data_IF_415620740704
#
_entry.id   IF_415620740704
#
_cell.length_a   1.000
_cell.length_b   1.000
_cell.length_c   1.000
_cell.angle_alpha   90.00
_cell.angle_beta   90.00
_cell.angle_gamma   90.00
#
_symmetry.space_group_name_H-M   'P 1'
#
loop_
_entity.id
_entity.type
_entity.pdbx_description
1 polymer ?
#
# COMPACT_ATOMS: atom_id res chain seq x y z
N UNK A 1 -22.47 3.04 12.20
CA UNK A 1 -21.47 3.30 11.68
C UNK A 1 -20.53 1.85 11.06
N UNK A 2 -19.73 1.41 10.14
CA UNK A 2 -18.99 0.18 10.13
C UNK A 2 -18.24 0.21 10.60
N UNK A 3 -17.48 -0.93 10.84
CA UNK A 3 -16.05 -0.20 11.64
C UNK A 3 -15.11 -0.09 10.71
N UNK A 4 -15.03 -0.71 9.15
CA UNK A 4 -14.29 -0.31 8.37
C UNK A 4 -14.63 1.67 8.15
N UNK A 5 -15.35 2.06 7.77
CA UNK A 5 -15.68 3.57 7.89
C UNK A 5 -15.00 3.93 9.36
N UNK A 6 -15.26 3.76 10.29
CA UNK A 6 -14.53 3.85 11.19
C UNK A 6 -12.91 4.33 11.31
N UNK A 7 -11.82 2.96 11.27
CA UNK A 7 -11.36 2.38 10.89
C UNK A 7 -10.14 3.59 9.49
N UNK A 8 -10.84 3.95 8.40
CA UNK A 8 -10.74 5.02 7.47
C UNK A 8 -10.46 5.92 8.09
N UNK A 9 -11.40 6.57 8.86
CA UNK A 9 -11.02 8.18 9.75
C UNK A 9 -10.19 7.84 10.77
N UNK A 10 -9.49 7.21 11.51
CA UNK A 10 -9.00 6.73 12.67
C UNK A 10 -7.43 6.60 11.77
N UNK A 11 -7.02 7.17 10.38
CA UNK A 11 -5.76 6.87 9.70
C UNK A 11 -4.92 8.00 10.23
N UNK A 12 -5.33 9.55 10.42
CA UNK A 12 -4.58 10.49 11.31
C UNK A 12 -4.08 10.30 12.02
N UNK A 13 -4.88 9.80 13.32
CA UNK A 13 -4.48 10.03 14.60
C UNK A 13 -3.10 8.48 14.67
N UNK A 14 -4.02 7.17 13.66
CA UNK A 14 -2.39 6.44 13.88
C UNK A 14 -1.59 6.50 13.68
N UNK A 15 -1.28 7.39 12.45
CA UNK A 15 0.02 7.88 11.41
C UNK A 15 0.59 8.54 12.61
N UNK A 16 -0.41 10.12 13.36
CA UNK A 16 0.70 10.65 14.33
C UNK A 16 1.19 10.37 15.50
N UNK A 17 0.60 9.34 15.86
CA UNK A 17 1.26 8.43 16.87
C UNK A 17 2.07 7.49 16.23
N UNK A 18 2.40 6.64 15.68
CA UNK A 18 3.11 5.99 15.14
C UNK A 18 4.28 6.46 15.07
N UNK A 19 4.42 7.55 14.23
CA UNK A 19 5.23 8.48 13.59
C UNK A 19 5.92 9.06 14.79
N UNK A 20 5.42 9.73 15.94
CA UNK A 20 6.30 9.68 17.43
C UNK A 20 6.50 8.66 17.77
N UNK A 21 5.51 7.72 18.38
CA UNK A 21 6.00 6.74 19.52
C UNK A 21 6.99 5.62 18.78
N UNK A 22 7.60 5.54 17.35
CA UNK A 22 8.05 4.44 16.43
C UNK A 22 9.54 4.87 16.04
N UNK A 23 9.70 6.68 15.76
CA UNK A 23 11.18 6.78 15.74
C UNK A 23 12.11 6.35 16.25
N UNK A 24 12.12 6.08 17.29
CA UNK A 24 13.20 5.79 18.40
C UNK A 24 13.51 4.52 18.33
N UNK A 25 12.74 3.33 17.84
CA UNK A 25 13.11 1.91 17.35
C UNK A 25 13.35 2.20 15.58
N UNK A 26 12.71 2.92 15.06
CA UNK A 26 13.31 2.99 13.79
C UNK A 26 15.03 3.58 13.45
N UNK A 27 15.36 4.40 14.16
CA UNK A 27 16.60 5.03 14.58
C UNK A 27 17.25 3.85 15.10
N UNK A 28 17.13 2.95 15.91
CA UNK A 28 18.07 2.05 16.34
C UNK A 28 18.07 0.83 15.77
N UNK A 29 16.72 0.31 14.33
CA UNK A 29 16.75 -0.55 13.55
C UNK A 29 17.72 -0.27 12.53
N UNK A 30 17.51 1.26 12.13
CA UNK A 30 18.78 1.33 10.98
C UNK A 30 19.82 1.47 11.38
N UNK A 31 20.38 2.02 12.64
CA UNK A 31 21.69 1.88 13.34
C UNK A 31 21.73 0.30 13.06
N UNK A 32 21.37 -0.84 13.62
CA UNK A 32 21.57 -2.23 13.45
C UNK A 32 22.18 -2.71 11.73
N UNK A 33 20.94 -2.00 10.88
CA UNK A 33 21.37 -2.32 9.29
C UNK A 33 22.39 -1.45 8.87
N UNK A 34 22.81 -0.24 9.35
CA UNK A 34 24.22 0.37 8.83
C UNK A 34 25.60 -0.47 9.77
N UNK A 35 25.05 -1.41 10.94
CA UNK A 35 26.56 -1.95 11.31
C UNK A 35 26.58 -3.03 10.37
N UNK A 36 25.88 -3.54 9.43
CA UNK A 36 25.84 -4.92 8.88
C UNK A 36 26.07 -4.41 7.24
N UNK A 37 26.99 -5.04 6.73
CA UNK A 37 27.41 -5.68 4.67
C UNK A 37 26.27 -5.33 4.81
N UNK A 38 24.97 -4.89 4.49
CA UNK A 38 23.47 -5.29 3.67
C UNK A 38 23.63 -5.05 2.61
N UNK A 39 23.21 -5.74 1.44
CA UNK A 39 23.54 -5.88 0.09
C UNK A 39 21.95 -5.29 -0.66
N UNK A 40 21.19 -6.16 0.07
CA UNK A 40 19.55 -6.35 -0.88
C UNK A 40 18.64 -6.35 0.42
N UNK A 41 17.65 -6.36 -0.04
CA UNK A 41 16.25 -6.84 1.46
C UNK A 41 15.86 -8.26 0.21
N UNK A 42 14.88 -8.70 1.31
CA UNK A 42 14.15 -9.58 1.33
C UNK A 42 12.82 -9.22 1.93
N UNK A 43 11.42 -9.12 1.21
CA UNK A 43 10.23 -8.83 2.19
C UNK A 43 9.33 -10.11 2.25
N UNK A 44 8.85 -10.53 3.24
CA UNK A 44 8.16 -11.24 3.14
C UNK A 44 6.51 -10.58 4.03
N UNK A 45 5.43 -10.93 2.88
CA UNK A 45 4.05 -10.70 3.06
C UNK A 45 3.21 -11.21 2.38
N UNK A 46 2.06 -11.08 2.87
CA UNK A 46 0.62 -11.61 2.05
C UNK A 46 -0.44 -10.38 1.66
N UNK A 47 -1.26 -10.29 0.85
CA UNK A 47 -2.41 -9.26 0.66
C UNK A 47 -2.00 -7.67 0.72
N UNK A 48 -2.69 -7.32 1.77
CA UNK A 48 -2.35 -5.68 1.80
C UNK A 48 -1.32 -5.10 2.56
N UNK A 49 -0.69 -5.87 2.99
CA UNK A 49 0.92 -5.96 3.92
C UNK A 49 2.11 -6.70 2.56
N UNK A 50 1.88 -7.10 1.59
CA UNK A 50 2.15 -7.15 0.58
C UNK A 50 2.43 -5.90 -0.49
N UNK A 51 0.94 -5.27 -0.89
CA UNK A 51 1.17 -4.42 -1.35
C UNK A 51 2.12 -2.70 -0.46
N UNK A 52 1.92 -3.26 0.74
CA UNK A 52 2.82 -1.87 1.54
C UNK A 52 4.86 -2.75 1.14
N UNK A 53 4.74 -4.27 0.66
CA UNK A 53 6.21 -4.35 0.48
C UNK A 53 6.49 -3.86 -0.83
N UNK A 54 5.54 -3.33 -1.85
CA UNK A 54 5.82 -3.10 -3.11
C UNK A 54 5.82 -1.43 -3.13
N UNK A 55 5.20 -0.59 -1.76
CA UNK A 55 6.00 0.10 -2.02
C UNK A 55 7.23 0.50 -1.31
N UNK A 56 7.42 -0.79 -0.60
CA UNK A 56 9.07 -0.53 0.01
C UNK A 56 10.05 -0.76 -1.05
N UNK A 57 9.67 -1.25 -2.29
CA UNK A 57 10.81 -1.94 -3.53
C UNK A 57 11.38 -0.32 -4.17
N UNK A 58 10.48 0.36 -3.77
CA UNK A 58 10.26 1.55 -4.90
C UNK A 58 11.17 2.63 -3.26
N UNK A 59 10.43 2.58 -2.26
CA UNK A 59 11.02 3.66 -0.96
C UNK A 59 12.31 2.76 -0.98
N UNK A 60 13.01 2.07 -0.29
CA UNK A 60 14.48 1.86 -0.07
C UNK A 60 15.25 1.48 -1.54
N UNK A 61 15.20 1.36 -2.73
CA UNK A 61 15.68 1.54 -4.03
C UNK A 61 15.99 3.26 -4.45
N UNK A 62 14.90 3.54 -4.46
CA UNK A 62 15.29 5.41 -4.22
C UNK A 62 15.35 6.06 -3.27
N UNK A 63 15.45 6.34 -2.31
CA UNK A 63 16.33 6.54 -0.99
C UNK A 63 17.15 6.17 -0.35
N UNK A 64 17.44 4.46 -0.10
CA UNK A 64 18.30 4.30 0.48
C UNK A 64 19.35 3.21 -0.91
N UNK A 65 19.05 3.19 -2.43
CA UNK A 65 20.27 2.41 -3.00
C UNK A 65 20.26 1.23 -2.52
N UNK A 66 18.92 0.44 -1.98
CA UNK A 66 18.63 -0.69 -1.80
C UNK A 66 18.30 -1.47 -2.25
N UNK A 67 18.27 -2.80 -3.40
CA UNK A 67 17.77 -3.55 -4.34
C UNK A 67 16.31 -4.04 -3.31
N UNK A 68 15.66 -4.61 -3.69
CA UNK A 68 14.30 -5.57 -2.52
C UNK A 68 13.75 -5.89 -3.86
N UNK A 69 13.65 -7.77 -3.01
CA UNK A 69 13.24 -8.52 -3.87
C UNK A 69 11.85 -8.69 -2.68
N UNK A 70 10.59 -9.43 -3.39
CA UNK A 70 9.88 -9.47 -2.81
C UNK A 70 9.96 -11.33 -2.18
N UNK A 71 9.42 -11.83 -1.27
CA UNK A 71 9.90 -13.29 -0.84
C UNK A 71 8.98 -14.25 -1.93
N UNK A 72 9.73 -15.43 -1.96
CA UNK A 72 8.73 -16.66 -2.59
C UNK A 72 8.27 -17.73 -1.51
N UNK A 73 7.32 -17.40 -0.42
CA UNK A 73 7.63 -18.14 0.60
C UNK A 73 7.23 -19.95 0.34
N UNK A 74 6.75 -20.01 -0.29
CA UNK A 74 6.39 -21.60 -1.12
C UNK A 74 7.59 -22.16 -1.32
N UNK A 75 9.16 -21.35 -1.72
CA UNK A 75 10.73 -22.11 -1.33
C UNK A 75 10.92 -22.45 0.13
N UNK A 76 10.23 -22.32 1.10
CA UNK A 76 10.52 -22.11 2.55
C UNK A 76 9.78 -22.96 3.00
N UNK A 77 8.17 -22.74 2.57
CA UNK A 77 7.75 -23.92 3.87
C UNK A 77 7.27 -25.49 2.60
N UNK A 78 7.03 -25.07 1.67
CA UNK A 78 6.66 -26.04 0.76
C UNK A 78 7.55 -26.86 -0.06
N UNK A 79 8.63 -26.01 -1.12
CA UNK A 79 9.40 -26.83 -1.40
C UNK A 79 11.15 -27.16 -0.85
N UNK A 80 10.73 -26.12 0.57
CA UNK A 80 11.77 -26.28 1.28
C UNK A 80 13.83 -26.62 0.90
N UNK A 81 13.37 -25.34 -0.61
CA UNK A 81 14.61 -25.23 -0.91
C UNK A 81 14.87 -23.20 -1.11
N UNK A 82 15.12 -22.96 0.16
CA UNK A 82 15.16 -21.47 0.78
C UNK A 82 15.94 -21.06 -0.12
N UNK A 83 15.87 -19.48 -0.89
CA UNK A 83 17.64 -19.04 -1.24
C UNK A 83 18.64 -18.75 -0.30
N UNK A 84 19.58 -18.05 -0.46
CA UNK A 84 20.67 -17.49 0.12
C UNK A 84 20.34 -16.80 0.30
N UNK A 85 20.39 -16.11 1.76
CA UNK A 85 19.96 -14.89 2.60
C UNK A 85 20.95 -14.30 3.50
N UNK A 86 22.24 -14.56 3.25
CA UNK A 86 23.33 -14.09 4.33
C UNK A 86 23.64 -12.97 4.66
N UNK A 87 23.51 -12.02 2.84
CA UNK A 87 23.90 -10.55 2.99
C UNK A 87 22.72 -9.63 3.19
N UNK A 88 21.35 -10.17 2.95
CA UNK A 88 20.01 -9.90 3.56
C UNK A 88 19.64 -8.94 4.91
N UNK A 89 18.92 -7.77 4.44
CA UNK A 89 17.92 -7.65 5.47
C UNK A 89 16.95 -8.06 5.09
N UNK A 90 16.16 -9.35 5.85
CA UNK A 90 15.08 -10.09 6.15
C UNK A 90 13.78 -9.08 6.68
N UNK A 91 12.70 -8.76 6.03
CA UNK A 91 11.78 -8.01 6.53
C UNK A 91 10.15 -9.19 6.50
N UNK A 92 10.00 -9.17 7.56
CA UNK A 92 8.60 -9.93 7.81
C UNK A 92 7.25 -8.81 7.82
N UNK A 93 6.48 -8.39 6.60
CA UNK A 93 5.35 -7.60 7.44
C UNK A 93 4.06 -8.07 7.28
N UNK A 94 3.54 -8.10 8.96
CA UNK A 94 1.82 -8.74 8.83
C UNK A 94 1.61 -8.01 10.02
N UNK A 95 0.05 -8.27 9.80
CA UNK A 95 -0.81 -7.34 10.91
C UNK A 95 -0.83 -7.89 11.89
N UNK A 96 -1.27 -9.05 12.08
CA UNK A 96 -1.32 -9.97 12.85
C UNK A 96 0.05 -11.00 13.46
N UNK A 97 0.74 -11.24 12.21
CA UNK A 97 2.21 -11.99 12.91
C UNK A 97 2.13 -13.37 12.92
N UNK A 98 0.68 -13.93 12.58
CA UNK A 98 0.49 -15.25 12.34
C UNK A 98 0.88 -15.57 11.37
N UNK A 99 1.03 -15.66 10.06
CA UNK A 99 1.18 -16.12 8.87
C UNK A 99 2.39 -17.39 8.80
N UNK A 100 2.23 -18.54 8.83
CA UNK A 100 3.14 -19.39 9.18
C UNK A 100 4.72 -19.69 7.95
N UNK A 101 3.59 -19.26 6.81
CA UNK A 101 4.62 -18.42 5.42
C UNK A 101 5.41 -17.76 5.75
N UNK A 102 5.27 -16.74 6.33
CA UNK A 102 5.64 -15.06 6.47
C UNK A 102 6.80 -15.83 7.85
N UNK A 103 6.34 -16.29 8.50
CA UNK A 103 7.00 -16.25 9.69
C UNK A 103 8.73 -17.29 9.39
N UNK A 104 8.20 -18.18 8.40
CA UNK A 104 9.32 -19.48 7.93
C UNK A 104 10.44 -18.58 7.11
N UNK A 105 10.00 -17.39 6.34
CA UNK A 105 11.32 -16.47 5.75
C UNK A 105 12.16 -16.30 6.88
N UNK A 106 11.21 -15.56 8.16
CA UNK A 106 12.12 -14.66 8.87
C UNK A 106 12.84 -15.56 9.85
N UNK A 107 12.78 -16.55 9.79
CA UNK A 107 13.44 -17.90 10.97
C UNK A 107 14.49 -18.57 10.19
N UNK A 108 14.39 -18.48 8.64
CA UNK A 108 15.24 -19.17 7.95
C UNK A 108 16.29 -18.10 7.47
N UNK A 109 15.60 -16.85 7.47
CA UNK A 109 16.48 -15.64 7.09
C UNK A 109 17.79 -15.07 8.38
N UNK A 110 16.95 -15.72 9.66
CA UNK A 110 17.87 -15.24 11.00
C UNK A 110 18.83 -16.93 10.64
N UNK A 111 18.31 -18.03 10.71
CA UNK A 111 19.60 -19.26 10.74
C UNK A 111 20.58 -19.01 9.74
N UNK A 112 20.21 -18.07 8.66
CA UNK A 112 21.29 -18.13 7.39
C UNK A 112 22.50 -17.08 8.16
N UNK A 113 21.63 -16.19 9.35
CA UNK A 113 22.19 -15.03 9.87
C UNK A 113 22.07 -14.12 8.92
N UNK A 114 21.53 -13.34 8.65
CA UNK A 114 21.03 -12.06 7.88
C UNK A 114 20.25 -11.59 9.15
N UNK A 115 20.25 -10.00 8.73
CA UNK A 115 19.75 -9.48 9.93
C UNK A 115 17.43 -9.11 9.78
N UNK A 116 17.06 -9.40 10.78
CA UNK A 116 15.79 -10.11 10.46
C UNK A 116 14.89 -8.81 11.01
N UNK A 117 13.74 -8.38 10.61
CA UNK A 117 12.52 -7.57 11.11
C UNK A 117 11.62 -7.77 11.12
N UNK A 118 10.70 -8.04 12.20
CA UNK A 118 9.16 -7.56 11.77
C UNK A 118 8.59 -6.11 11.98
N UNK A 119 7.60 -5.83 11.00
CA UNK A 119 6.49 -4.98 11.08
C UNK A 119 5.45 -6.00 11.22
N UNK A 120 4.89 -5.26 12.44
CA UNK A 120 3.69 -6.28 12.60
C UNK A 120 2.73 -5.20 13.90
N UNK A 121 1.11 -5.35 13.71
CA UNK A 121 0.75 -4.86 14.98
C UNK A 121 0.52 -5.67 16.50
N UNK A 122 1.24 -7.08 16.12
CA UNK A 122 1.47 -7.88 17.28
C UNK A 122 2.53 -8.29 17.98
N UNK A 123 3.10 -7.17 18.88
CA UNK A 123 4.63 -7.41 19.20
C UNK A 123 5.19 -8.73 19.87
N UNK A 124 4.42 -9.97 20.30
CA UNK A 124 4.54 -10.39 20.72
C UNK A 124 4.35 -11.68 20.30
N UNK A 125 3.75 -11.41 18.55
CA UNK A 125 3.21 -13.02 17.65
C UNK A 125 4.69 -13.86 17.46
N UNK A 126 4.22 -14.78 16.37
CA UNK A 126 5.45 -15.79 16.27
C UNK A 126 6.46 -15.25 15.16
N UNK A 127 6.30 -14.26 14.07
CA UNK A 127 7.08 -13.12 13.53
C UNK A 127 7.70 -12.37 14.19
N UNK A 128 6.84 -11.57 15.50
CA UNK A 128 7.86 -10.78 16.48
C UNK A 128 9.03 -11.29 16.85
N UNK A 129 8.53 -13.04 17.21
CA UNK A 129 9.71 -13.70 18.58
C UNK A 129 10.84 -14.57 17.26
N UNK A 130 10.42 -14.60 15.85
CA UNK A 130 11.49 -15.11 15.02
C UNK A 130 12.14 -13.87 14.34
N UNK A 131 12.18 -12.73 14.89
CA UNK A 131 12.99 -11.83 14.38
C UNK A 131 14.07 -10.90 15.36
N UNK A 132 15.08 -10.21 14.71
CA UNK A 132 16.10 -9.63 15.65
C UNK A 132 15.21 -8.31 16.16
N UNK A 133 14.78 -7.62 15.53
CA UNK A 133 14.22 -6.61 15.62
C UNK A 133 12.87 -6.74 15.56
N UNK A 134 11.86 -5.39 16.35
CA UNK A 134 10.58 -5.61 15.85
C UNK A 134 9.94 -4.18 15.77
N UNK A 135 9.52 -3.69 14.98
CA UNK A 135 9.00 -2.31 14.16
C UNK A 135 7.71 -2.55 14.67
N UNK A 136 6.53 -2.21 15.88
CA UNK A 136 5.21 -2.36 16.27
C UNK A 136 4.53 -1.08 15.25
N UNK A 137 3.29 -1.54 14.74
CA UNK A 137 2.75 -0.17 14.27
C UNK A 137 1.83 0.34 15.02
N UNK A 138 1.20 0.05 16.36
CA UNK A 138 0.34 0.58 17.21
C UNK A 138 -0.64 1.07 16.82
N UNK A 139 -0.96 0.47 15.93
CA UNK A 139 -2.61 0.87 15.55
C UNK A 139 -4.08 0.65 16.14
N UNK A 140 -3.59 0.42 17.35
CA UNK A 140 -5.09 -0.64 18.34
C UNK A 140 -5.46 -1.75 17.17
N UNK A 141 -6.78 -2.03 17.78
CA UNK A 141 -7.34 -3.27 16.89
C UNK A 141 -8.14 -3.04 15.48
N UNK A 142 -7.85 -3.72 14.90
CA UNK A 142 -8.35 -3.35 13.81
C UNK A 142 -9.60 -4.30 13.57
N UNK A 143 -11.04 -4.35 13.46
CA UNK A 143 -11.83 -5.08 13.64
C UNK A 143 -12.35 -5.46 12.42
N UNK A 144 -12.02 -4.63 11.34
CA UNK A 144 -13.20 -5.36 9.88
C UNK A 144 -12.13 -5.90 9.25
N UNK A 145 -12.41 -6.86 8.63
CA UNK A 145 -11.80 -7.62 8.06
C UNK A 145 -10.76 -7.47 6.92
N UNK A 146 -11.42 -6.40 5.88
CA UNK A 146 -10.20 -5.61 4.86
C UNK A 146 -9.34 -4.53 5.65
N UNK A 147 -8.45 -4.39 5.58
CA UNK A 147 -7.20 -3.89 6.01
C UNK A 147 -7.40 -2.56 5.81
N UNK A 148 -7.03 -0.92 6.65
CA UNK A 148 -7.11 0.18 6.31
C UNK A 148 -5.95 0.89 6.62
N UNK A 149 -6.07 1.11 8.46
CA UNK A 149 -5.56 1.96 9.13
C UNK A 149 -4.03 1.24 9.13
N UNK A 150 -4.21 -0.35 9.19
CA UNK A 150 -2.75 -1.10 8.88
C UNK A 150 -1.91 -0.85 7.89
N UNK A 151 -2.82 -1.02 6.46
CA UNK A 151 -1.47 -0.63 5.68
C UNK A 151 -1.30 0.83 5.74
N UNK A 152 -1.66 2.32 5.82
CA UNK A 152 -1.03 3.12 6.00
C UNK A 152 -0.01 3.23 6.89
N UNK A 153 -0.53 2.62 8.17
CA UNK A 153 0.38 2.33 9.79
C UNK A 153 2.08 1.70 8.86
N UNK A 154 1.76 0.65 7.71
CA UNK A 154 2.52 0.25 7.23
C UNK A 154 3.63 0.81 6.45
N UNK A 155 3.16 1.70 5.84
CA UNK A 155 3.52 2.54 4.81
C UNK A 155 4.35 3.24 5.67
N UNK A 156 4.11 3.91 6.72
CA UNK A 156 4.75 4.82 7.47
C UNK A 156 5.79 4.29 8.78
N UNK A 157 5.75 3.15 8.75
CA UNK A 157 6.88 2.28 9.54
C UNK A 157 7.87 1.60 8.58
N UNK A 158 7.50 1.96 7.63
CA UNK A 158 8.86 1.13 6.09
C UNK A 158 9.19 2.67 5.79
N UNK A 159 8.48 3.98 5.64
CA UNK A 159 9.04 5.33 5.19
C UNK A 159 10.02 6.02 6.75
N UNK A 160 9.46 5.87 7.84
CA UNK A 160 10.39 6.15 9.16
C UNK A 160 11.65 5.23 8.70
N UNK A 161 11.29 4.09 8.50
CA UNK A 161 12.82 2.89 8.27
C UNK A 161 13.47 3.80 7.47
N UNK A 162 12.67 3.84 6.46
CA UNK A 162 14.06 4.21 4.86
C UNK A 162 14.21 5.82 5.25
N UNK A 163 13.93 6.49 5.71
CA UNK A 163 14.23 7.68 6.38
C UNK A 163 15.38 7.84 7.28
N UNK A 164 15.79 6.95 8.25
CA UNK A 164 16.36 6.71 9.47
C UNK A 164 17.58 5.71 8.74
N UNK A 165 17.56 5.43 7.42
CA UNK A 165 18.57 5.08 6.86
C UNK A 165 19.34 6.14 6.02
N UNK A 166 18.90 6.75 5.54
CA UNK A 166 19.28 7.83 4.72
C UNK A 166 20.32 8.83 5.59
N UNK A 167 20.87 9.21 4.79
CA UNK A 167 22.34 10.70 5.25
C UNK A 167 21.76 11.38 5.97
N UNK A 168 23.03 11.99 6.79
CA UNK A 168 22.13 13.04 7.93
C UNK A 168 21.66 14.29 7.39
N UNK A 169 22.22 14.30 6.07
CA UNK A 169 21.65 15.81 5.25
C UNK A 169 19.97 15.96 4.91
N UNK A 170 20.06 14.86 4.64
CA UNK A 170 18.40 15.09 3.67
C UNK A 170 17.81 13.97 4.56
N UNK A 171 17.80 13.68 6.04
CA UNK A 171 17.30 13.28 7.26
C UNK A 171 16.11 13.94 8.09
N UNK A 172 16.67 15.31 8.08
CA UNK A 172 15.41 15.81 9.02
C UNK A 172 14.71 16.24 7.83
N UNK A 173 14.34 16.74 6.66
CA UNK A 173 13.87 17.58 5.70
C UNK A 173 12.66 16.05 5.51
N UNK A 174 13.59 14.64 5.49
CA UNK A 174 12.39 13.65 5.04
C UNK A 174 11.54 13.88 5.84
N UNK A 175 12.09 13.83 7.10
CA UNK A 175 11.40 13.26 8.77
C UNK A 175 10.27 14.67 8.65
N UNK A 176 10.27 16.40 8.63
CA UNK A 176 9.59 16.73 8.38
C UNK A 176 8.73 16.82 7.10
N UNK A 177 8.56 16.13 5.93
CA UNK A 177 7.99 15.54 5.14
C UNK A 177 6.43 14.26 5.54
N UNK A 178 7.23 13.44 5.89
CA UNK A 178 6.88 12.28 6.36
C UNK A 178 5.84 12.94 7.39
N UNK A 179 6.16 14.03 8.62
CA UNK A 179 5.35 14.52 9.96
C UNK A 179 4.00 15.55 9.01
N UNK A 180 4.21 15.79 8.18
CA UNK A 180 2.93 16.46 7.43
C UNK A 180 1.54 15.29 6.65
N UNK A 181 1.98 14.18 6.95
CA UNK A 181 0.94 12.81 6.27
C UNK A 181 -0.28 13.36 6.67
N UNK A 182 -0.50 13.08 8.14
CA UNK A 182 -1.45 12.80 9.06
C UNK A 182 -2.27 13.74 8.63
N UNK A 183 -1.82 15.34 8.71
CA UNK A 183 -2.67 16.61 8.27
C UNK A 183 -2.77 16.25 7.16
N UNK A 184 -2.05 15.74 5.56
CA UNK A 184 -3.03 15.40 4.67
C UNK A 184 -3.79 14.28 4.42
N UNK A 185 -3.70 13.71 5.16
CA UNK A 185 -4.55 11.86 5.40
C UNK A 185 -5.93 13.03 5.24
N UNK A 186 -5.71 13.61 6.48
CA UNK A 186 -7.02 13.84 7.53
C UNK A 186 -8.06 14.72 6.35
N UNK A 187 -7.38 15.53 5.58
CA UNK A 187 -7.92 16.57 4.56
C UNK A 187 -8.15 15.82 3.31
N UNK A 188 -7.56 15.04 3.08
CA UNK A 188 -8.09 13.45 1.86
C UNK A 188 -9.62 12.75 2.67
N UNK A 189 -9.34 12.65 3.44
CA UNK A 189 -10.86 12.30 3.98
C UNK A 189 -12.17 13.45 3.92
N UNK A 190 -11.93 14.50 3.71
CA UNK A 190 -12.90 15.45 3.68
C UNK A 190 -13.85 14.91 1.95
N UNK A 191 -13.08 14.14 1.37
CA UNK A 191 -13.21 13.52 -0.22
C UNK A 191 -14.53 13.12 0.04
N UNK A 192 -14.99 12.10 1.39
CA UNK A 192 -15.78 11.52 1.42
C UNK A 192 -17.28 11.11 0.62
N UNK A 193 -17.82 12.61 0.67
CA UNK A 193 -18.98 13.04 0.21
C UNK A 193 -19.33 12.62 -1.45
N UNK A 194 -18.01 12.86 -1.76
CA UNK A 194 -17.89 13.53 -3.52
C UNK A 194 -17.85 11.93 -3.45
N UNK A 195 -16.73 10.91 -3.00
CA UNK A 195 -16.39 9.59 -3.47
C UNK A 195 -18.08 8.59 -3.09
N UNK A 196 -18.88 8.91 -2.12
CA UNK A 196 -19.86 8.45 -1.70
C UNK A 196 -21.13 8.56 -3.04
N UNK A 197 -21.19 10.29 -3.40
CA UNK A 197 -21.78 10.22 -4.65
C UNK A 197 -21.45 9.68 -5.60
N UNK A 198 -20.28 9.36 -6.06
CA UNK A 198 -19.91 8.98 -7.54
C UNK A 198 -20.02 7.43 -7.03
N UNK A 199 -19.61 6.93 -5.96
CA UNK A 199 -20.18 4.95 -6.37
C UNK A 199 -21.45 4.99 -6.27
N UNK A 200 -22.46 5.52 -6.53
CA UNK A 200 -23.61 5.23 -6.70
C UNK A 200 -23.44 4.84 -8.75
N UNK A 201 -22.70 5.31 -9.24
CA UNK A 201 -22.47 5.03 -10.35
C UNK A 201 -21.78 3.91 -10.74
N UNK A 202 -21.02 3.45 -9.84
CA UNK A 202 -20.25 2.09 -10.27
C UNK A 202 -21.06 0.79 -9.65
N UNK A 203 -22.34 0.82 -9.11
CA UNK A 203 -23.20 -0.28 -8.77
C UNK A 203 -23.41 -1.25 -9.83
N UNK A 204 -23.28 -1.17 -11.01
CA UNK A 204 -23.39 -1.61 -12.43
C UNK A 204 -21.76 -2.69 -12.39
N UNK A 205 -20.43 -2.25 -11.97
CA UNK A 205 -19.20 -2.53 -12.48
C UNK A 205 -19.01 -4.08 -11.61
N UNK A 206 -18.95 -5.06 -12.78
CA UNK A 206 -18.27 -6.29 -12.34
C UNK A 206 -16.83 -6.48 -12.63
N UNK A 207 -15.90 -5.31 -13.10
CA UNK A 207 -14.86 -5.05 -13.38
C UNK A 207 -14.29 -3.80 -13.68
N UNK A 208 -13.33 -3.71 -13.28
CA UNK A 208 -12.34 -2.57 -13.36
C UNK A 208 -10.94 -3.06 -13.49
N UNK A 209 -10.33 -1.74 -13.91
CA UNK A 209 -8.71 -2.28 -13.97
C UNK A 209 -7.93 -0.82 -13.31
N UNK A 210 -7.18 -0.89 -12.29
CA UNK A 210 -6.90 0.39 -11.20
C UNK A 210 -5.35 0.68 -12.04
N UNK A 211 -4.77 1.72 -11.96
CA UNK A 211 -3.63 1.86 -12.61
C UNK A 211 -3.22 2.99 -11.92
N UNK A 212 -1.57 2.89 -11.54
CA UNK A 212 -0.36 3.86 -11.30
C UNK A 212 0.85 3.44 -11.64
N UNK A 213 1.75 4.28 -11.20
CA UNK A 213 2.81 3.60 -11.39
C UNK A 213 3.84 4.08 -10.37
N UNK A 214 4.98 3.94 -10.48
CA UNK A 214 6.06 4.18 -9.41
C UNK A 214 5.69 3.79 -8.18
N UNK A 215 5.90 5.00 -7.19
CA UNK A 215 5.25 4.66 -5.79
C UNK A 215 3.86 4.05 -5.74
N UNK A 216 3.23 5.00 -6.43
CA UNK A 216 1.48 4.52 -6.51
C UNK A 216 1.19 3.14 -7.00
N UNK A 217 2.28 2.24 -7.89
CA UNK A 217 2.00 0.93 -8.25
C UNK A 217 1.41 -0.14 -6.88
N UNK A 218 1.84 0.22 -6.03
CA UNK A 218 1.42 -0.16 -4.82
C UNK A 218 -0.06 0.04 -4.29
N UNK A 219 -0.27 1.48 -4.25
CA UNK A 219 -1.39 2.09 -3.87
C UNK A 219 -2.59 1.58 -5.12
N UNK A 220 -2.29 1.36 -6.67
CA UNK A 220 -2.94 0.63 -7.14
C UNK A 220 -3.36 -1.06 -6.99
N UNK A 221 -2.38 -1.60 -6.40
CA UNK A 221 -2.62 -2.84 -5.80
C UNK A 221 -3.54 -3.00 -4.83
N UNK A 222 -3.48 -1.88 -3.95
CA UNK A 222 -4.04 -1.99 -2.42
C UNK A 222 -5.75 -1.63 -2.97
N UNK A 223 -5.74 -0.67 -3.71
CA UNK A 223 -7.51 -0.35 -4.08
C UNK A 223 -7.81 -1.39 -5.60
N UNK A 224 -7.11 -2.07 -5.60
CA UNK A 224 -7.90 -3.24 -6.71
C UNK A 224 -7.72 -4.16 -5.63
N UNK A 225 -7.52 -4.18 -4.47
CA UNK A 225 -7.41 -5.20 -3.54
C UNK A 225 -8.87 -5.13 -2.54
N UNK A 226 -8.87 -3.78 -2.21
CA UNK A 226 -10.18 -3.57 -1.60
C UNK A 226 -11.68 -3.62 -2.34
N UNK A 227 -11.19 -3.29 -3.72
CA UNK A 227 -12.48 -3.18 -4.50
C UNK A 227 -13.06 -4.56 -4.77
N UNK A 228 -11.90 -6.09 -4.81
CA UNK A 228 -12.56 -7.04 -4.68
C UNK A 228 -13.16 -7.94 -3.50
N UNK A 229 -12.17 -7.48 -2.47
CA UNK A 229 -12.69 -7.73 -0.98
C UNK A 229 -14.28 -7.56 -0.46
N UNK A 230 -14.45 -6.44 -1.14
CA UNK A 230 -15.58 -5.67 -0.66
C UNK A 230 -16.66 -5.66 -1.54
N UNK A 231 -16.58 -5.50 -2.72
CA UNK A 231 -17.35 -5.43 -3.66
C UNK A 231 -17.60 -6.25 -4.65
N UNK A 232 -16.48 -7.00 -4.63
CA UNK A 232 -16.77 -8.50 -5.74
C UNK A 232 -16.37 -8.36 -6.95
N UNK A 233 -16.06 -6.76 -7.02
CA UNK A 233 -15.67 -6.38 -8.86
C UNK A 233 -14.62 -6.93 -8.73
N UNK A 234 -13.63 -7.64 -10.27
CA UNK A 234 -12.92 -8.42 -10.26
C UNK A 234 -12.14 -7.03 -10.67
N UNK A 235 -11.15 -6.65 -9.91
CA UNK A 235 -10.45 -5.14 -10.23
C UNK A 235 -8.81 -5.32 -10.19
N UNK A 236 -8.61 -5.12 -11.60
CA UNK A 236 -6.79 -5.75 -11.93
C UNK A 236 -5.94 -4.23 -12.31
N UNK A 237 -4.75 -4.50 -10.93
CA UNK A 237 -3.98 -3.42 -10.75
C UNK A 237 -2.84 -3.30 -12.02
N UNK A 238 -2.36 -2.78 -12.18
CA UNK A 238 -1.48 -2.47 -13.42
C UNK A 238 -0.60 -1.26 -13.31
N UNK A 239 0.93 -1.44 -13.56
CA UNK A 239 1.73 -0.51 -13.81
C UNK A 239 1.36 0.64 -15.15
N UNK A 240 1.08 1.58 -15.62
CA UNK A 240 1.01 2.13 -16.47
C UNK A 240 1.61 2.18 -18.08
N UNK A 241 2.55 1.53 -17.44
CA UNK A 241 3.57 0.75 -18.79
C UNK A 241 3.53 -0.58 -19.18
N UNK A 242 3.22 -1.52 -17.97
CA UNK A 242 2.86 -3.15 -17.81
C UNK A 242 1.37 -2.86 -18.92
N UNK A 243 0.37 -2.08 -18.24
CA UNK A 243 -0.90 -2.11 -19.06
C UNK A 243 -1.08 -1.70 -21.21
N UNK A 244 0.17 -1.32 -21.20
CA UNK A 244 0.09 -0.80 -22.98
C UNK A 244 0.50 -2.30 -23.02
N UNK A 245 1.63 -3.36 -22.87
CA UNK A 245 1.79 -4.31 -23.09
C UNK A 245 1.55 -5.76 -23.43
N UNK A 246 -0.20 -5.32 -23.58
CA UNK A 246 -1.25 -5.88 -23.90
C UNK A 246 -2.69 -6.05 -23.08
N UNK A 247 -2.72 -5.59 -21.84
CA UNK A 247 -3.91 -5.45 -21.08
C UNK A 247 -4.59 -4.31 -21.67
N UNK A 248 -4.04 -3.41 -22.06
CA UNK A 248 -4.99 -2.25 -22.75
C UNK A 248 -6.25 -2.33 -24.06
N UNK A 249 -5.97 -3.79 -24.38
CA UNK A 249 -6.89 -4.79 -24.95
C UNK A 249 -8.52 -4.41 -24.41
N UNK A 250 -8.62 -4.53 -23.14
CA UNK A 250 -9.98 -5.04 -22.52
C UNK A 250 -10.75 -3.90 -22.65
N UNK A 251 -9.87 -2.48 -22.66
CA UNK A 251 -10.31 -1.51 -22.56
C UNK A 251 -11.25 -1.10 -23.76
N UNK A 252 -12.50 -1.51 -23.44
CA UNK A 252 -14.03 -0.66 -24.44
C UNK A 252 -14.79 0.76 -23.72
N UNK A 253 -15.51 1.48 -24.79
CA UNK A 253 -16.35 2.15 -24.66
C UNK A 253 -17.45 1.81 -22.86
N UNK A 254 -17.40 3.10 -22.19
CA UNK A 254 -17.43 2.86 -20.94
C UNK A 254 -16.93 1.73 -19.85
N UNK A 255 -15.85 1.06 -20.23
CA UNK A 255 -15.03 0.45 -19.44
C UNK A 255 -14.44 1.04 -18.11
N UNK A 256 -14.91 0.95 -16.66
CA UNK A 256 -14.28 1.44 -15.41
C UNK A 256 -12.91 1.32 -15.20
N UNK A 257 -12.09 2.27 -15.07
CA UNK A 257 -10.76 2.54 -14.90
C UNK A 257 -10.57 3.80 -14.37
N UNK A 258 -9.90 3.12 -12.88
CA UNK A 258 -8.97 3.95 -11.90
C UNK A 258 -7.65 4.12 -11.78
N UNK A 259 -7.69 5.05 -12.09
CA UNK A 259 -6.34 6.35 -12.86
C UNK A 259 -5.77 7.37 -11.27
N UNK A 260 -4.56 6.27 -10.89
CA UNK A 260 -3.81 7.40 -9.68
C UNK A 260 -2.52 8.17 -10.02
N UNK A 261 -3.32 9.27 -9.96
CA UNK A 261 -1.76 10.27 -11.01
C UNK A 261 -1.36 11.77 -10.20
N UNK A 262 -0.87 11.55 -8.86
CA UNK A 262 -0.49 11.85 -8.08
C UNK A 262 0.92 13.04 -9.40
N UNK A 263 1.15 14.11 -8.60
CA UNK A 263 2.24 14.97 -9.31
C UNK A 263 3.59 14.44 -9.16
N UNK A 264 4.78 14.00 -9.78
CA UNK A 264 5.76 13.63 -9.33
C UNK A 264 6.42 13.34 -10.86
N UNK A 265 7.66 12.46 -10.71
CA UNK A 265 8.49 12.16 -12.21
C UNK A 265 7.21 11.36 -12.90
N UNK A 266 6.91 10.15 -12.45
CA UNK A 266 5.67 9.10 -13.31
C UNK A 266 4.66 10.27 -13.80
N UNK A 267 4.10 11.50 -13.18
CA UNK A 267 3.23 11.90 -13.80
C UNK A 267 2.47 12.16 -15.33
N UNK A 268 3.61 12.57 -16.32
CA UNK A 268 3.46 12.07 -17.34
C UNK A 268 3.06 11.00 -18.16
N UNK A 269 3.56 10.04 -17.61
CA UNK A 269 3.29 8.95 -18.36
C UNK A 269 1.82 8.40 -17.55
N UNK A 270 1.29 8.55 -16.81
CA UNK A 270 -0.01 7.84 -16.53
C UNK A 270 -1.20 8.80 -16.92
N UNK A 271 -0.49 9.94 -17.12
CA UNK A 271 -1.13 11.17 -17.77
C UNK A 271 -1.66 10.69 -19.69
N UNK A 272 -0.12 10.54 -19.99
CA UNK A 272 -0.65 9.96 -21.91
C UNK A 272 -1.44 8.92 -21.95
N UNK A 273 -1.31 7.61 -20.83
CA UNK A 273 -2.41 6.44 -20.57
C UNK A 273 -4.09 7.18 -20.46
N UNK A 274 -3.78 8.14 -19.27
CA UNK A 274 -5.44 8.63 -19.00
C UNK A 274 -5.78 9.38 -20.44
N UNK A 275 -4.98 9.90 -21.36
CA UNK A 275 -5.65 10.55 -22.54
C UNK A 275 -6.20 9.56 -23.43
N UNK A 276 -4.31 8.28 -23.81
CA UNK A 276 -5.47 7.80 -24.68
C UNK A 276 -6.65 6.30 -23.86
N UNK A 277 -6.79 6.60 -23.02
CA UNK A 277 -8.45 5.55 -22.33
C UNK A 277 -9.27 6.61 -22.83
N UNK A 278 -9.15 7.94 -22.58
CA UNK A 278 -10.15 8.69 -22.69
C UNK A 278 -10.27 9.31 -24.00
N UNK A 279 -9.85 8.56 -25.09
CA UNK A 279 -10.00 9.13 -26.52
C UNK A 279 -11.46 8.58 -26.97
N UNK A 280 -11.88 8.59 -28.37
CA UNK A 280 -13.25 8.61 -28.49
C UNK A 280 -12.89 6.70 -29.02
N UNK A 281 -12.27 6.59 -29.36
CA UNK A 281 -11.71 5.12 -29.93
C UNK A 281 -11.62 3.92 -28.62
N UNK A 282 -12.04 4.47 -27.19
CA UNK A 282 -11.93 3.69 -26.21
C UNK A 282 -13.07 3.97 -25.10
N UNK A 283 -12.83 5.18 -24.92
CA UNK A 283 -13.66 6.27 -24.62
C UNK A 283 -14.42 5.27 -22.59
N UNK A 284 -13.06 5.00 -22.33
CA UNK A 284 -13.02 4.23 -20.85
C UNK A 284 -13.91 5.64 -20.03
N UNK A 285 -14.25 4.79 -18.74
CA UNK A 285 -14.97 5.54 -17.78
C UNK A 285 -13.83 6.08 -17.04
N UNK A 286 -13.11 7.32 -16.63
CA UNK A 286 -12.25 7.23 -16.10
C UNK A 286 -12.41 8.02 -14.65
N UNK A 287 -12.29 7.22 -13.15
CA UNK A 287 -11.95 7.73 -12.18
C UNK A 287 -10.48 8.14 -11.82
N UNK A 288 -10.28 9.65 -12.07
CA UNK A 288 -9.21 10.23 -11.34
C UNK A 288 -8.65 10.26 -10.12
N UNK A 289 -7.95 9.71 -9.35
CA UNK A 289 -7.19 10.34 -8.26
C UNK A 289 -5.93 11.08 -8.45
N UNK A 290 -5.84 12.57 -8.36
CA UNK A 290 -5.25 13.35 -9.00
C UNK A 290 -5.32 14.75 -8.16
N UNK A 291 -4.06 15.66 -8.04
CA UNK A 291 -4.50 16.86 -7.67
C UNK A 291 -3.81 17.83 -9.01
N UNK A 292 -4.15 17.48 -10.24
CA UNK A 292 -3.98 18.10 -11.43
C UNK A 292 -4.74 18.23 -11.99
N UNK A 293 -5.07 19.35 -12.65
CA UNK A 293 -6.28 20.09 -13.41
C UNK A 293 -6.30 18.86 -14.65
N UNK A 294 -5.10 19.14 -15.46
CA UNK A 294 -5.11 17.97 -16.62
C UNK A 294 -5.61 17.10 -16.59
N UNK A 295 -5.24 15.93 -15.42
CA UNK A 295 -6.21 14.35 -15.57
C UNK A 295 -6.83 14.48 -14.90
N UNK A 296 -7.47 15.45 -14.57
CA UNK A 296 -8.72 15.65 -13.16
C UNK A 296 -9.96 16.06 -14.80
N UNK A 297 -9.47 16.70 -15.73
CA UNK A 297 -10.35 17.01 -17.26
C UNK A 297 -10.54 15.88 -17.83
N UNK A 298 -9.86 14.98 -18.10
CA UNK A 298 -9.94 13.79 -18.85
C UNK A 298 -11.08 12.50 -17.47
N UNK A 299 -11.40 13.15 -16.55
CA UNK A 299 -12.13 12.04 -15.65
C UNK A 299 -13.85 12.27 -15.87
N UNK A 300 -14.42 11.14 -16.03
CA UNK A 300 -15.80 11.27 -15.60
C UNK A 300 -16.41 11.12 -14.11
N UNK A 301 -15.09 11.08 -13.14
CA UNK A 301 -15.39 10.74 -11.65
C UNK A 301 -13.89 11.65 -11.21
N UNK A 302 -13.79 13.10 -11.22
CA UNK A 302 -12.19 13.66 -11.02
C UNK A 302 -12.64 13.67 -9.20
N UNK A 303 -11.81 12.77 -8.55
CA UNK A 303 -11.50 12.59 -7.14
C UNK A 303 -10.60 13.64 -6.65
N UNK A 304 -10.44 15.22 -6.96
CA UNK A 304 -9.61 15.68 -6.21
C UNK A 304 -8.50 15.59 -4.87
N UNK A 305 -7.28 15.39 -5.02
CA UNK A 305 -6.59 15.82 -3.93
C UNK A 305 -6.49 17.08 -3.43
N UNK A 306 -6.96 17.19 -2.27
CA UNK A 306 -6.56 18.58 -1.57
C UNK A 306 -5.30 19.33 -1.55
N UNK A 307 -4.26 18.20 -0.89
CA UNK A 307 -2.86 18.87 -0.89
C UNK A 307 -1.96 17.42 -1.50
N UNK A 308 -1.16 18.44 -2.15
CA UNK A 308 0.54 17.75 -2.75
C UNK A 308 1.25 17.41 -1.67
N UNK A 309 1.93 16.64 -1.48
CA UNK A 309 2.76 15.98 -0.94
C UNK A 309 3.85 15.15 -1.98
N UNK A 310 5.15 15.47 -1.50
CA UNK A 310 6.30 14.57 -2.54
C UNK A 310 5.49 13.54 -2.69
N UNK A 311 6.22 13.05 -4.32
CA UNK A 311 5.90 11.82 -4.84
C UNK A 311 6.04 10.47 -3.88
N UNK A 312 7.22 10.57 -2.88
CA UNK A 312 7.45 9.25 -2.24
C UNK A 312 6.27 8.87 -0.87
N UNK A 313 5.82 9.98 -0.63
CA UNK A 313 4.37 10.26 -0.02
C UNK A 313 2.93 10.27 -0.64
N UNK A 314 3.11 10.47 -1.64
CA UNK A 314 1.63 10.53 -2.16
C UNK A 314 0.68 9.13 -2.23
N UNK A 315 1.62 7.52 -1.94
CA UNK A 315 0.80 6.60 -1.76
C UNK A 315 -0.49 7.05 -0.57
N UNK A 316 -0.14 7.79 0.64
CA UNK A 316 -0.87 7.77 1.54
C UNK A 316 -2.02 8.75 1.22
N UNK A 317 -2.44 9.62 0.26
CA UNK A 317 -3.17 9.96 -0.24
C UNK A 317 -3.56 9.80 -0.96
N UNK A 318 -3.44 9.07 -2.06
CA UNK A 318 -3.62 8.46 -2.96
C UNK A 318 -4.72 7.19 -3.08
N UNK A 319 -4.23 6.54 -1.81
CA UNK A 319 -5.24 5.54 -1.30
C UNK A 319 -6.51 5.66 -0.40
N UNK A 320 -6.72 6.79 -0.03
CA UNK A 320 -8.01 6.58 1.12
C UNK A 320 -8.88 7.25 0.20
N UNK A 321 -9.28 8.06 -1.13
CA UNK A 321 -10.00 7.90 -2.13
C UNK A 321 -10.52 6.71 -2.71
N UNK A 322 -9.73 5.49 -3.01
CA UNK A 322 -10.13 4.76 -3.30
C UNK A 322 -10.47 3.61 -1.85
N UNK A 323 -10.21 3.60 -0.64
CA UNK A 323 -11.03 2.88 0.33
C UNK A 323 -12.16 3.52 0.68
N UNK A 324 -12.82 4.97 0.44
CA UNK A 324 -13.62 5.08 0.38
C UNK A 324 -14.54 4.72 -0.95
N UNK A 325 -14.26 4.92 -1.71
CA UNK A 325 -14.86 4.08 -3.04
C UNK A 325 -15.33 2.77 -2.82
N UNK A 326 -14.07 1.92 -2.34
CA UNK A 326 -14.65 0.62 -1.99
C UNK A 326 -16.09 0.94 -1.15
N UNK A 327 -15.59 1.21 0.25
CA UNK A 327 -16.27 0.99 1.07
C UNK A 327 -18.10 1.59 0.61
N UNK A 328 -17.96 2.53 -0.08
CA UNK A 328 -19.51 3.26 -1.03
C UNK A 328 -19.99 2.66 -1.75
N UNK A 329 -19.15 2.00 -2.74
CA UNK A 329 -19.53 0.67 -3.75
C UNK A 329 -20.32 -0.33 -2.93
N UNK A 330 -19.51 -0.91 -2.04
CA UNK A 330 -19.99 -1.88 -1.22
C UNK A 330 -21.57 -1.27 -0.71
N UNK A 331 -21.57 -0.59 -0.20
CA UNK A 331 -22.78 0.24 0.39
C UNK A 331 -24.17 0.31 -0.30
N UNK A 332 -23.78 0.79 -1.46
CA UNK A 332 -24.51 0.91 -2.82
C UNK A 332 -24.83 0.07 -3.62
N UNK A 333 -24.06 -1.08 -3.30
CA UNK A 333 -24.37 -1.97 -3.75
C UNK A 333 -26.06 -3.64 -2.73
N UNK A 334 -25.43 -2.79 -1.50
CA UNK A 334 -26.47 -3.83 -0.57
C UNK A 334 -25.78 -4.38 0.69
N UNK A 335 -24.40 -4.05 0.37
CA UNK A 335 -23.40 -5.63 0.75
C UNK A 335 -22.89 -4.61 2.05
N UNK A 336 -22.54 -5.80 3.19
CA UNK A 336 -21.92 -5.08 4.37
C UNK A 336 -20.56 -5.19 4.27
N UNK A 337 -20.12 -3.87 4.26
CA UNK A 337 -18.07 -3.64 4.45
C UNK A 337 -17.35 -4.58 5.56
N UNK A 338 -18.09 -4.93 6.75
CA UNK A 338 -17.69 -5.25 7.86
C UNK A 338 -17.16 -7.06 7.57
N UNK A 339 -18.35 -7.35 6.79
CA UNK A 339 -17.85 -9.01 6.91
C UNK A 339 -18.09 -9.13 5.25
N UNK A 340 -17.36 -9.18 4.68
CA UNK A 340 -17.37 -9.48 3.51
C UNK A 340 -17.20 -11.12 3.38
N UNK A 341 -17.84 -11.67 2.33
CA UNK A 341 -18.09 -13.30 1.67
C UNK A 341 -16.63 -13.70 1.99
N UNK A 342 -16.95 -14.86 2.45
CA UNK A 342 -15.64 -15.91 2.18
C UNK A 342 -14.24 -15.83 3.06
N UNK A 343 -14.37 -14.25 3.82
CA UNK A 343 -13.20 -13.79 4.16
C UNK A 343 -13.06 -13.56 5.52
N UNK A 344 -12.34 -14.08 6.16
CA UNK A 344 -11.80 -14.08 7.53
C UNK A 344 -10.66 -13.05 7.55
N UNK A 345 -10.42 -12.19 9.51
CA UNK A 345 -9.44 -11.51 9.62
C UNK A 345 -8.06 -11.88 9.37
N UNK A 346 -8.00 -13.55 10.14
CA UNK A 346 -6.74 -13.98 9.53
C UNK A 346 -6.64 -15.25 8.94
N UNK A 347 -5.98 -14.78 7.72
CA UNK A 347 -5.84 -16.20 6.75
C UNK A 347 -4.53 -17.30 7.13
N UNK A 348 -4.76 -18.23 7.38
CA UNK A 348 -3.16 -19.09 7.83
C UNK A 348 -3.37 -20.03 6.38
N UNK A 349 -1.96 -19.45 5.63
CA UNK A 349 -1.34 -20.00 4.48
C UNK A 349 0.26 -20.75 5.22
N UNK A 350 0.35 -22.14 4.78
CA UNK A 350 1.21 -22.95 4.83
C UNK A 350 2.54 -23.17 3.59
#
# INVERSE_FOLDING_TARGET
MSYLSDEIHEQPEVLARLLDEQAGAAARIAAAIRARDVRYAVIAARGTSDNAARYAQYLFGGLNRLPVALATPSLFGIYRTPPRLRDALVLGISQSGQSPDIVAVVEEGRRQGALTIAVTNAPVSPLAQAADHVLPLGVGEERAVAATKTYTAQLAALALLAVQLAGDEEREERLDELRSVPAAVEKTLALEGAVALAAQRYTYATECVVLGRGYNYATAFEIALKLKELTYVVAEPYSSADFRHGPVAIVERGFPAVVVAPQGAVYPDVLALARELAAPGKAAELIVISGQDEALRLARTPLRLPVALPEWLSPFTCVVPGQLLALHVTRAKGYDPDHPRGLKKVTETQ
#
